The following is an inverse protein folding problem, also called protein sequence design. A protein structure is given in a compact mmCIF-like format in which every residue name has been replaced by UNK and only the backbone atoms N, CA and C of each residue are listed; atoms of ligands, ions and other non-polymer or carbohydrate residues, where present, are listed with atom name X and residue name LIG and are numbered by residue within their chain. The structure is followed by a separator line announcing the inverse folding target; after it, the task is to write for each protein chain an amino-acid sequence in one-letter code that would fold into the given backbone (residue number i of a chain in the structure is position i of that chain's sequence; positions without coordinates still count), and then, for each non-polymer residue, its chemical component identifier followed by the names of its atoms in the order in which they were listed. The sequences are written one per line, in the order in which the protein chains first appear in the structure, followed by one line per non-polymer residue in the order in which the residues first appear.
data_IF_428327241010
#
_entry.id   IF_428327241010
#
_cell.length_a   1.000
_cell.length_b   1.000
_cell.length_c   1.000
_cell.angle_alpha   90.00
_cell.angle_beta   90.00
_cell.angle_gamma   90.00
#
_symmetry.space_group_name_H-M   'P 1'
#
loop_
_entity.id
_entity.type
_entity.pdbx_description
1 polymer ?
#
# COMPACT_ATOMS: atom_id res chain seq x y z
N UNK A 1 -3.52 20.82 -9.43
CA UNK A 1 -2.84 20.27 -8.04
C UNK A 1 -0.98 20.37 -8.42
N UNK A 2 -0.50 19.77 -7.07
CA UNK A 2 1.26 20.53 -7.12
C UNK A 2 1.56 19.53 -7.99
N UNK A 3 2.47 19.17 -9.22
CA UNK A 3 3.12 18.29 -9.81
C UNK A 3 4.16 18.12 -9.05
N UNK A 4 4.75 16.33 -8.84
CA UNK A 4 5.27 16.16 -8.18
C UNK A 4 6.06 14.64 -8.87
N UNK A 5 7.38 14.19 -8.52
CA UNK A 5 8.35 13.06 -9.31
C UNK A 5 7.84 11.70 -7.79
N UNK A 6 7.55 10.83 -8.28
CA UNK A 6 8.41 9.46 -7.54
C UNK A 6 9.39 9.75 -6.88
N UNK A 7 9.71 9.32 -5.87
CA UNK A 7 11.25 8.80 -5.17
C UNK A 7 10.78 8.51 -3.75
N UNK A 8 11.91 7.53 -4.22
CA UNK A 8 12.11 6.26 -2.69
C UNK A 8 12.23 7.20 -1.59
N UNK A 9 11.76 6.08 -0.26
CA UNK A 9 12.11 6.79 0.70
C UNK A 9 11.18 8.11 1.16
N UNK A 10 10.74 9.01 0.46
CA UNK A 10 9.91 10.42 0.02
C UNK A 10 8.27 9.56 1.37
N UNK A 11 7.91 10.57 2.31
CA UNK A 11 6.44 10.51 2.94
C UNK A 11 5.46 10.90 2.17
N UNK A 12 4.45 10.34 1.90
CA UNK A 12 3.32 10.98 1.37
C UNK A 12 2.39 10.93 2.33
N UNK A 13 1.73 12.27 2.10
CA UNK A 13 0.23 12.36 3.23
C UNK A 13 -0.95 12.62 2.02
N UNK A 14 -2.18 11.52 2.80
CA UNK A 14 -3.33 11.43 2.67
C UNK A 14 -4.16 11.70 3.47
N UNK A 15 -5.10 12.74 2.97
CA UNK A 15 -6.18 13.41 3.46
C UNK A 15 -7.58 12.48 3.53
N UNK A 16 -8.12 11.86 4.62
CA UNK A 16 -8.88 10.95 4.39
C UNK A 16 -10.19 11.96 5.01
N UNK A 17 -11.13 12.09 4.45
CA UNK A 17 -12.39 12.50 4.32
C UNK A 17 -12.48 14.05 4.90
N UNK A 18 -11.40 14.56 4.41
CA UNK A 18 -11.02 16.17 5.43
C UNK A 18 -11.11 15.99 7.09
N UNK A 19 -10.83 14.91 7.30
CA UNK A 19 -11.35 14.58 8.84
C UNK A 19 -9.73 14.31 9.81
N UNK A 20 -9.06 13.26 8.86
CA UNK A 20 -7.92 13.36 9.42
C UNK A 20 -6.68 12.82 8.34
N UNK A 21 -5.46 12.91 8.60
CA UNK A 21 -4.16 12.44 7.70
C UNK A 21 -3.55 10.73 8.56
N UNK A 22 -3.34 10.75 7.07
CA UNK A 22 -2.62 9.30 7.10
C UNK A 22 -1.42 9.48 6.50
N UNK A 23 -0.21 8.30 6.72
CA UNK A 23 0.97 8.58 6.14
C UNK A 23 1.16 7.33 5.57
N UNK A 24 1.83 7.43 4.68
CA UNK A 24 2.58 6.35 3.56
C UNK A 24 4.06 6.57 2.83
N UNK A 25 5.06 5.75 3.43
CA UNK A 25 6.41 5.51 2.70
C UNK A 25 6.64 5.06 1.07
N UNK A 26 7.20 6.04 0.43
CA UNK A 26 7.60 5.50 -1.25
C UNK A 26 8.76 4.06 -0.83
N UNK A 27 8.50 2.96 -1.43
CA UNK A 27 9.36 2.30 -1.60
C UNK A 27 9.68 1.69 -2.68
N UNK A 28 10.58 0.74 -2.91
CA UNK A 28 10.74 0.11 -4.23
C UNK A 28 9.90 -0.67 -4.63
N UNK A 29 10.19 -0.88 -6.01
CA UNK A 29 9.41 -1.82 -6.82
C UNK A 29 8.00 -1.20 -7.15
N UNK A 30 7.65 0.14 -7.02
CA UNK A 30 6.22 0.80 -7.30
C UNK A 30 5.24 0.41 -5.92
N UNK A 31 6.12 0.15 -5.09
CA UNK A 31 5.07 -0.58 -3.41
C UNK A 31 5.24 0.80 -2.39
N UNK A 32 4.38 0.74 -1.66
CA UNK A 32 3.86 1.63 -0.80
C UNK A 32 3.81 1.24 0.34
N UNK A 33 3.98 1.42 1.52
CA UNK A 33 3.36 0.78 2.82
C UNK A 33 3.02 2.37 3.67
N UNK A 34 2.14 1.80 4.38
CA UNK A 34 0.70 2.56 4.80
C UNK A 34 0.96 2.52 6.30
N UNK A 35 1.07 3.54 7.03
CA UNK A 35 1.73 3.57 8.74
C UNK A 35 0.43 3.55 9.27
N UNK A 36 0.04 2.72 10.52
CA UNK A 36 -0.95 2.59 11.01
C UNK A 36 -0.38 3.92 12.32
N UNK A 37 -1.02 5.09 11.52
CA UNK A 37 -0.79 6.62 12.10
C UNK A 37 -1.64 6.88 11.71
N UNK A 38 -2.89 7.79 12.37
CA UNK A 38 -4.00 8.91 12.04
C UNK A 38 -3.46 9.74 13.16
N UNK A 39 -3.57 11.33 12.65
CA UNK A 39 -3.59 12.53 12.71
C UNK A 39 -4.37 13.51 12.40
N UNK A 40 -5.20 14.18 13.45
CA UNK A 40 -6.26 14.89 13.30
C UNK A 40 -5.48 16.59 12.55
N UNK A 41 -4.36 16.78 12.58
CA UNK A 41 -3.24 17.66 12.09
C UNK A 41 -2.25 17.09 10.79
N UNK A 42 -1.61 18.02 10.93
CA UNK A 42 -0.49 17.44 9.93
C UNK A 42 0.73 17.28 10.14
N UNK A 43 1.21 16.28 10.46
CA UNK A 43 3.01 16.50 10.99
C UNK A 43 3.73 17.43 10.03
N UNK A 44 4.56 17.43 11.54
CA UNK A 44 5.93 18.52 11.36
C UNK A 44 6.66 17.63 11.28
N UNK A 45 7.30 16.55 12.03
CA UNK A 45 8.27 15.97 12.52
C UNK A 45 7.53 14.17 11.94
N UNK A 46 8.49 13.54 11.07
CA UNK A 46 8.17 11.92 11.07
C UNK A 46 8.56 11.44 12.16
N UNK A 47 9.53 11.36 12.59
CA UNK A 47 10.39 10.51 13.76
C UNK A 47 9.30 9.61 14.15
N UNK A 48 8.15 9.85 14.54
CA UNK A 48 7.10 8.81 15.12
C UNK A 48 6.62 7.75 13.71
N UNK A 49 6.92 7.98 12.85
CA UNK A 49 6.64 7.09 11.49
C UNK A 49 7.81 5.93 11.61
N UNK A 50 8.80 5.53 12.30
CA UNK A 50 9.82 4.85 12.43
C UNK A 50 9.40 3.36 13.09
N UNK A 51 8.52 3.82 13.73
CA UNK A 51 8.08 2.72 14.95
C UNK A 51 6.44 2.41 14.66
N UNK A 52 5.95 3.23 14.21
CA UNK A 52 4.57 2.71 13.62
C UNK A 52 4.24 1.51 12.83
N UNK A 53 3.29 0.53 13.66
CA UNK A 53 3.12 -0.61 12.27
C UNK A 53 2.68 0.06 10.94
N UNK A 54 3.00 -1.12 10.08
CA UNK A 54 2.08 -0.80 8.69
C UNK A 54 0.66 -1.54 8.58
N UNK A 55 0.01 -0.57 7.94
CA UNK A 55 -1.49 -1.34 7.49
C UNK A 55 -1.50 -2.78 6.91
N UNK A 56 -0.78 -2.00 5.69
CA UNK A 56 -0.70 -2.67 4.24
C UNK A 56 0.10 -1.99 3.68
N UNK A 57 1.63 -3.40 2.68
CA UNK A 57 1.90 -2.55 1.36
C UNK A 57 1.40 -3.24 0.36
N UNK A 58 0.89 -1.86 -0.83
CA UNK A 58 0.31 -2.05 -1.84
C UNK A 58 0.80 -1.04 -3.28
N UNK A 59 0.97 -1.35 -4.04
CA UNK A 59 1.20 -0.74 -5.65
C UNK A 59 -0.52 -0.10 -5.74
N UNK A 60 0.41 1.26 -6.26
CA UNK A 60 -0.64 2.33 -6.87
C UNK A 60 -0.20 3.26 -8.00
N UNK A 61 -1.71 3.68 -8.70
CA UNK A 61 -0.92 4.40 -9.98
C UNK A 61 -0.07 5.57 -10.27
N UNK A 62 0.99 5.59 -10.77
CA UNK A 62 1.93 7.01 -10.92
C UNK A 62 1.23 8.47 -10.55
N UNK A 63 -0.27 8.41 -11.25
CA UNK A 63 -0.81 9.56 -10.81
C UNK A 63 -1.45 10.01 -10.20
N UNK A 64 -1.76 8.93 -8.91
CA UNK A 64 -2.34 9.16 -7.26
C UNK A 64 -0.97 10.43 -6.90
N UNK A 65 0.11 9.88 -7.03
CA UNK A 65 1.65 10.29 -6.95
C UNK A 65 1.96 12.04 -7.71
N UNK A 66 2.07 11.79 -8.96
CA UNK A 66 2.81 12.39 -10.20
C UNK A 66 1.63 13.96 -10.45
N UNK A 67 0.28 13.84 -10.04
CA UNK A 67 -0.22 14.66 -10.49
C UNK A 67 -0.83 15.57 -8.78
N UNK A 68 -0.60 14.77 -7.65
CA UNK A 68 -0.57 15.26 -6.37
C UNK A 68 -1.88 15.41 -5.73
N UNK A 69 -2.40 14.09 -5.92
CA UNK A 69 -3.37 13.42 -5.04
C UNK A 69 -2.84 13.04 -3.87
N UNK A 70 -1.97 12.29 -3.80
CA UNK A 70 -1.02 12.32 -1.94
C UNK A 70 -0.26 13.02 -2.44
N UNK A 71 0.43 14.07 -1.10
CA UNK A 71 1.00 14.97 -1.47
C UNK A 71 2.44 14.56 -0.78
N UNK A 72 3.48 14.68 -0.93
CA UNK A 72 4.75 14.61 -0.97
C UNK A 72 5.22 15.61 0.25
N UNK A 73 5.40 14.93 1.25
CA UNK A 73 5.61 16.04 2.86
C UNK A 73 6.84 16.16 3.66
N UNK A 74 7.63 14.72 3.29
CA UNK A 74 8.86 14.72 3.85
C UNK A 74 9.71 13.71 3.16
N UNK A 75 10.86 13.16 3.97
CA UNK A 75 11.75 11.80 3.41
C UNK A 75 12.26 11.26 4.75
N UNK A 76 12.09 9.60 4.73
CA UNK A 76 12.68 9.20 5.69
C UNK A 76 13.53 8.00 5.10
N UNK A 77 14.63 7.36 5.71
CA UNK A 77 15.29 6.14 5.36
C UNK A 77 13.83 5.12 5.56
N UNK A 78 14.43 4.01 4.55
CA UNK A 78 13.43 3.24 4.77
C UNK A 78 13.61 2.31 5.86
N UNK A 79 12.55 1.70 6.57
CA UNK A 79 12.98 0.63 7.65
C UNK A 79 13.48 -0.71 7.16
N UNK A 80 14.73 -1.31 7.55
CA UNK A 80 15.23 -2.88 7.74
C UNK A 80 13.87 -3.32 6.85
N UNK A 81 13.14 -3.73 7.79
CA UNK A 81 11.93 -4.94 7.71
C UNK A 81 11.24 -4.43 6.82
N UNK A 82 11.15 -2.97 5.51
CA UNK A 82 10.64 -3.00 4.57
C UNK A 82 11.01 -3.21 3.46
N UNK A 83 12.83 -2.88 3.58
CA UNK A 83 13.64 -3.58 2.36
C UNK A 83 13.13 -4.91 1.59
N UNK A 84 13.12 -5.52 2.50
CA UNK A 84 12.25 -7.07 1.68
C UNK A 84 10.71 -6.87 1.44
N UNK A 85 10.49 -6.68 0.35
CA UNK A 85 8.71 -6.92 0.19
C UNK A 85 8.13 -8.02 0.27
N UNK A 86 6.84 -8.47 1.14
CA UNK A 86 6.11 -9.91 1.08
C UNK A 86 6.17 -10.17 -0.17
N UNK A 87 5.91 -11.53 -0.16
CA UNK A 87 5.24 -12.37 -1.32
C UNK A 87 3.67 -11.66 -1.83
N UNK A 88 3.59 -11.69 -2.98
CA UNK A 88 2.44 -11.15 -3.62
C UNK A 88 1.90 -12.94 -4.15
N UNK A 89 0.68 -12.84 -4.37
CA UNK A 89 -0.27 -13.73 -5.38
C UNK A 89 -0.70 -13.02 -6.65
N UNK A 90 -1.04 -14.27 -7.62
CA UNK A 90 -1.48 -13.87 -8.54
C UNK A 90 -3.12 -14.97 -8.49
N UNK A 91 -4.03 -14.47 -9.29
CA UNK A 91 -5.10 -15.77 -9.81
C UNK A 91 -5.55 -15.04 -10.78
N UNK A 92 -5.53 -16.33 -11.43
CA UNK A 92 -6.41 -15.98 -13.14
C UNK A 92 -7.98 -15.86 -12.77
N UNK A 93 -8.37 -14.81 -13.76
CA UNK A 93 -9.41 -14.58 -13.28
C UNK A 93 -10.23 -15.37 -14.18
N UNK A 94 -10.31 -16.16 -15.56
CA UNK A 94 -10.89 -16.72 -15.81
C UNK A 94 -10.76 -18.49 -15.65
N UNK A 95 -9.78 -18.80 -14.89
CA UNK A 95 -9.94 -20.48 -13.47
C UNK A 95 -9.47 -19.70 -12.70
N UNK A 96 -10.58 -19.35 -11.44
CA UNK A 96 -9.84 -19.36 -10.26
C UNK A 96 -8.86 -20.15 -9.18
N UNK A 97 -9.13 -21.52 -9.82
CA UNK A 97 -7.80 -22.53 -9.19
C UNK A 97 -6.47 -22.54 -9.58
N UNK A 98 -6.13 -21.45 -10.63
CA UNK A 98 -4.71 -21.38 -11.51
C UNK A 98 -4.12 -20.12 -10.57
N UNK A 99 -3.23 -20.64 -9.32
CA UNK A 99 -3.08 -19.11 -8.25
C UNK A 99 -1.43 -19.75 -8.62
N UNK A 100 -0.37 -18.76 -8.68
CA UNK A 100 0.73 -18.04 -8.56
C UNK A 100 1.50 -17.20 -7.01
N UNK A 101 2.63 -17.47 -6.93
CA UNK A 101 3.31 -16.39 -6.53
C UNK A 101 4.10 -16.14 -6.96
N UNK A 102 3.90 -14.17 -7.01
CA UNK A 102 4.94 -13.48 -7.59
C UNK A 102 6.09 -13.09 -6.28
N UNK A 103 7.22 -12.75 -6.26
CA UNK A 103 8.15 -12.25 -5.49
C UNK A 103 8.26 -10.75 -6.39
N UNK A 104 7.85 -10.03 -5.70
CA UNK A 104 8.14 -8.59 -5.68
C UNK A 104 9.74 -7.93 -5.94
N UNK A 105 10.12 -8.54 -5.20
CA UNK A 105 12.13 -7.91 -4.64
C UNK A 105 12.58 -9.01 -6.63
N UNK A 106 11.89 -10.10 -6.74
CA UNK A 106 13.45 -10.63 -7.87
C UNK A 106 12.58 -10.42 -9.40
N UNK A 107 11.13 -10.43 -9.15
CA UNK A 107 10.09 -10.44 -10.18
C UNK A 107 10.00 -11.91 -10.52
N UNK A 108 10.27 -12.78 -10.31
CA UNK A 108 9.60 -14.28 -10.36
C UNK A 108 8.28 -14.28 -9.91
N UNK A 109 8.09 -15.47 -10.83
CA UNK A 109 6.14 -15.75 -10.80
C UNK A 109 6.81 -17.72 -10.55
N UNK A 110 5.93 -18.25 -9.52
CA UNK A 110 5.98 -19.61 -9.55
C UNK A 110 4.61 -20.18 -9.36
N UNK A 111 4.32 -21.10 -9.73
CA UNK A 111 2.89 -22.07 -9.55
C UNK A 111 2.93 -22.26 -8.13
N UNK A 112 1.60 -22.51 -7.90
CA UNK A 112 1.36 -22.13 -6.25
C UNK A 112 0.25 -23.10 -5.89
N UNK A 113 -0.26 -23.61 -4.68
CA UNK A 113 -1.63 -23.88 -3.84
C UNK A 113 -2.34 -22.66 -3.48
N UNK A 114 -3.04 -22.52 -3.07
CA UNK A 114 -4.11 -21.97 -2.88
C UNK A 114 -3.85 -21.75 -1.26
N UNK A 115 -3.35 -22.56 -0.70
CA UNK A 115 -2.89 -22.39 0.33
C UNK A 115 -1.61 -21.81 0.56
N UNK A 116 -0.66 -21.97 0.02
CA UNK A 116 0.75 -20.95 -0.32
C UNK A 116 0.32 -19.54 -0.14
N UNK A 117 -0.85 -19.44 -0.73
CA UNK A 117 -1.17 -17.81 -0.69
C UNK A 117 -2.13 -17.17 -0.07
N UNK A 118 -2.41 -18.08 1.13
CA UNK A 118 -3.53 -17.65 1.92
C UNK A 118 -3.12 -16.13 3.10
N UNK A 119 -3.68 -14.92 3.00
CA UNK A 119 -3.05 -14.01 3.92
C UNK A 119 -1.88 -13.09 3.06
N UNK A 120 -2.06 -13.34 1.63
CA UNK A 120 -0.90 -12.56 0.83
C UNK A 120 -1.51 -11.43 0.29
N UNK A 121 -1.32 -10.35 0.20
CA UNK A 121 -1.64 -9.52 -0.75
C UNK A 121 -2.21 -9.91 -2.27
N UNK A 122 -2.77 -9.51 -3.05
CA UNK A 122 -3.13 -10.01 -4.22
C UNK A 122 -1.74 -9.04 -5.33
N UNK A 123 -1.26 -9.42 -6.18
CA UNK A 123 -0.66 -8.35 -7.07
C UNK A 123 -1.55 -7.87 -8.12
N UNK A 124 -1.99 -6.10 -7.45
CA UNK A 124 -2.70 -5.32 -8.19
C UNK A 124 -2.30 -4.41 -7.95
N UNK A 125 -2.66 -2.89 -8.66
CA UNK A 125 -2.39 -1.45 -9.06
C UNK A 125 -3.82 -0.95 -8.26
N UNK A 126 -3.59 -0.07 -7.27
CA UNK A 126 -4.84 0.24 -6.65
C UNK A 126 -4.84 1.78 -6.80
N UNK A 127 -6.34 2.36 -7.28
CA UNK A 127 -6.71 3.81 -7.22
C UNK A 127 -6.76 4.13 -5.78
N UNK A 128 -6.48 5.20 -5.82
CA UNK A 128 -6.15 6.41 -4.42
C UNK A 128 -7.84 5.90 -3.88
N UNK A 129 -8.65 5.98 -4.45
CA UNK A 129 -10.33 6.13 -3.67
C UNK A 129 -10.19 4.35 -3.19
N UNK A 130 -9.63 3.32 -4.05
CA UNK A 130 -9.51 2.18 -3.48
C UNK A 130 -9.02 1.68 -1.65
N UNK A 131 -7.63 2.45 -1.77
CA UNK A 131 -6.79 2.88 -0.82
C UNK A 131 -7.48 3.55 0.59
N UNK A 132 -7.82 4.59 -0.21
CA UNK A 132 -8.28 6.02 0.91
C UNK A 132 -9.87 5.05 1.75
N UNK A 133 -10.71 4.53 0.84
CA UNK A 133 -11.65 3.43 1.71
C UNK A 133 -11.10 2.64 2.49
N UNK A 134 -9.76 1.86 2.17
CA UNK A 134 -9.53 0.29 2.82
C UNK A 134 -9.00 1.43 4.26
N UNK A 135 -8.39 2.11 4.29
CA UNK A 135 -7.63 3.26 5.39
C UNK A 135 -9.22 3.60 6.53
N UNK A 136 -9.95 4.57 5.55
CA UNK A 136 -11.21 4.64 6.48
C UNK A 136 -11.84 3.74 6.88
N UNK A 137 -12.51 2.42 6.62
CA UNK A 137 -12.89 1.26 6.98
C UNK A 137 -11.99 0.61 7.86
N UNK A 138 -10.96 0.46 7.69
CA UNK A 138 -9.84 -0.11 9.11
C UNK A 138 -10.00 0.80 10.09
N UNK A 139 -10.27 2.30 10.26
CA UNK A 139 -10.39 3.07 11.67
C UNK A 139 -11.84 3.19 12.01
N UNK A 140 -12.69 2.74 11.30
CA UNK A 140 -13.93 2.50 11.82
C UNK A 140 -13.99 1.07 12.17
N UNK A 141 -13.41 0.17 11.78
CA UNK A 141 -13.62 -1.16 11.90
C UNK A 141 -14.58 -2.00 11.09
N UNK A 142 -14.51 -1.46 10.15
CA UNK A 142 -15.59 -2.14 9.04
C UNK A 142 -14.79 -2.85 7.82
N UNK A 143 -15.90 -3.89 7.31
CA UNK A 143 -14.71 -4.98 6.12
C UNK A 143 -14.59 -3.61 4.81
N UNK A 144 -13.82 -4.14 4.18
CA UNK A 144 -13.66 -3.36 2.91
C UNK A 144 -13.73 -3.89 1.78
N UNK A 145 -15.10 -2.75 0.77
CA UNK A 145 -15.33 -4.19 -0.07
C UNK A 145 -14.18 -4.32 -1.15
N UNK A 146 -13.34 -3.98 -1.50
CA UNK A 146 -11.42 -4.06 -2.07
C UNK A 146 -11.04 -4.76 -1.98
N UNK A 147 -10.80 -5.02 -0.06
CA UNK A 147 -10.02 -5.73 0.17
C UNK A 147 -11.07 -7.25 0.10
N UNK A 148 -12.08 -7.30 0.07
CA UNK A 148 -13.13 -8.92 0.50
C UNK A 148 -13.10 -9.17 -1.14
N UNK A 149 -13.04 -8.35 -2.23
CA UNK A 149 -13.02 -8.63 -3.83
C UNK A 149 -11.17 -9.10 -4.30
N UNK A 150 -10.68 -8.73 -3.77
CA UNK A 150 -9.21 -9.29 -3.85
C UNK A 150 -8.75 -10.27 -3.26
N UNK A 151 -9.31 -10.82 -2.34
CA UNK A 151 -8.89 -12.18 -1.34
C UNK A 151 -9.03 -13.20 -2.72
N UNK A 152 -7.91 -13.83 -1.98
CA UNK A 152 -8.06 -15.56 -2.41
C UNK A 152 -9.22 -15.84 -2.35
N UNK A 153 -9.63 -16.72 -3.33
CA UNK A 153 -10.99 -17.22 -3.88
C UNK A 153 -10.67 -18.71 -4.22
#
# INVERSE_FOLDING_TARGET
MKKQRISKGAILEICIDKQYYVYAQILEKASYAFFDYRSKKQLKDFSILLNSPILFIVSVYDDVITEGHWIKVGKLSIRNDLLPLPMKFIQDVLDINIVELYDPNTGEIFLATKNDCLGLERSAVWEAEHVESRISDFYNGKKNIWVEQLKMK
#
